data_IF_766283683279
#
_entry.id   IF_766283683279
#
_cell.length_a   1.000
_cell.length_b   1.000
_cell.length_c   1.000
_cell.angle_alpha   90.00
_cell.angle_beta   90.00
_cell.angle_gamma   90.00
#
_symmetry.space_group_name_H-M   'P 1'
#
loop_
_entity.id
_entity.type
_entity.pdbx_description
1 polymer ?
#
# COMPACT_ATOMS: atom_id res chain seq x y z
N UNK A 1 -32.56 -4.83 14.58
CA UNK A 1 -30.95 -4.91 14.63
C UNK A 1 -30.31 -5.86 15.14
N UNK A 2 -29.04 -5.71 14.47
CA UNK A 2 -28.04 -6.42 15.13
C UNK A 2 -27.16 -5.77 16.47
N UNK A 3 -26.77 -6.74 17.99
CA UNK A 3 -26.41 -5.72 18.78
C UNK A 3 -24.90 -5.71 18.40
N UNK A 4 -24.39 -6.68 16.88
CA UNK A 4 -23.17 -6.75 16.47
C UNK A 4 -22.53 -5.89 15.44
N UNK A 5 -23.25 -4.41 15.27
CA UNK A 5 -23.32 -4.36 14.00
C UNK A 5 -22.16 -4.71 12.99
N UNK A 6 -20.54 -4.09 13.62
CA UNK A 6 -19.75 -4.57 13.00
C UNK A 6 -18.95 -5.68 12.89
N UNK A 7 -19.26 -6.79 13.42
CA UNK A 7 -19.02 -7.84 13.30
C UNK A 7 -19.51 -8.57 11.86
N UNK A 8 -20.70 -7.66 11.66
CA UNK A 8 -22.14 -8.33 10.56
C UNK A 8 -21.52 -7.26 9.34
N UNK A 9 -21.05 -6.62 9.61
CA UNK A 9 -20.55 -5.57 8.45
C UNK A 9 -19.44 -6.68 7.85
N UNK A 10 -18.75 -6.97 9.06
CA UNK A 10 -17.13 -7.72 8.62
C UNK A 10 -17.62 -9.25 7.94
N UNK A 11 -18.38 -10.02 8.25
CA UNK A 11 -18.98 -10.90 7.51
C UNK A 11 -19.23 -10.77 6.50
N UNK A 12 -20.44 -9.94 5.94
CA UNK A 12 -20.80 -9.55 4.85
C UNK A 12 -19.99 -8.93 4.17
N UNK A 13 -18.82 -8.16 4.45
CA UNK A 13 -17.91 -7.91 3.43
C UNK A 13 -17.15 -9.00 3.35
N UNK A 14 -16.83 -10.23 3.89
CA UNK A 14 -15.96 -10.97 3.71
C UNK A 14 -16.76 -11.66 2.36
N UNK A 15 -17.98 -11.71 2.92
CA UNK A 15 -18.66 -12.91 1.51
C UNK A 15 -18.75 -11.85 -0.09
N UNK A 16 -18.81 -11.03 0.09
CA UNK A 16 -18.45 -9.81 -1.25
C UNK A 16 -17.24 -10.30 -1.68
N UNK A 17 -15.78 -9.78 -0.71
CA UNK A 17 -14.32 -9.81 -0.98
C UNK A 17 -13.97 -11.11 0.06
N UNK A 18 -13.58 -12.26 -0.31
CA UNK A 18 -13.48 -13.44 0.24
C UNK A 18 -11.95 -13.01 0.72
N UNK A 19 -11.09 -12.63 -0.54
CA UNK A 19 -9.46 -12.19 -0.13
C UNK A 19 -9.41 -11.21 0.85
N UNK A 20 -10.71 -10.73 0.89
CA UNK A 20 -10.12 -9.51 2.08
C UNK A 20 -9.55 -9.17 3.28
N UNK A 21 -9.23 -10.55 4.09
CA UNK A 21 -8.81 -11.42 5.30
C UNK A 21 -7.16 -11.79 5.21
N UNK A 22 -7.15 -12.20 4.27
CA UNK A 22 -5.87 -12.71 3.10
C UNK A 22 -5.09 -11.89 2.94
N UNK A 23 -3.55 -11.95 2.71
CA UNK A 23 -2.42 -11.15 2.25
C UNK A 23 -1.34 -12.02 1.37
N UNK A 24 -2.33 -12.91 0.16
CA UNK A 24 -2.01 -13.81 -0.27
C UNK A 24 -0.72 -13.25 -1.98
N UNK A 25 0.18 -13.70 -2.10
CA UNK A 25 0.70 -12.94 -3.15
C UNK A 25 -0.22 -13.28 -4.64
N UNK A 26 0.01 -11.97 -5.34
CA UNK A 26 -0.31 -12.06 -6.53
C UNK A 26 0.06 -13.12 -7.82
N UNK A 27 -0.75 -13.85 -8.04
CA UNK A 27 -0.15 -14.72 -9.09
C UNK A 27 -0.24 -14.19 -10.56
N UNK A 28 -0.63 -13.03 -10.89
CA UNK A 28 -0.81 -12.45 -11.87
C UNK A 28 0.80 -11.20 -12.14
N UNK A 29 1.46 -11.47 -11.54
CA UNK A 29 2.49 -10.47 -11.29
C UNK A 29 3.81 -11.35 -12.72
N UNK A 30 4.12 -10.78 -13.57
CA UNK A 30 4.81 -10.98 -14.18
C UNK A 30 6.58 -10.43 -14.70
N UNK A 31 7.77 -11.00 -15.19
CA UNK A 31 8.49 -10.32 -15.02
C UNK A 31 8.38 -9.10 -16.54
N UNK A 32 8.78 -8.49 -16.82
CA UNK A 32 9.39 -6.76 -17.61
C UNK A 32 9.87 -7.75 -18.72
N UNK A 33 9.30 -8.18 -19.84
CA UNK A 33 10.13 -8.96 -20.87
C UNK A 33 10.02 -7.75 -22.24
N UNK A 34 8.38 -7.05 -22.22
CA UNK A 34 8.34 -6.41 -23.53
C UNK A 34 7.29 -5.43 -23.23
N UNK A 35 7.65 -4.37 -23.09
CA UNK A 35 7.00 -3.70 -22.20
C UNK A 35 5.79 -2.42 -23.18
N UNK A 36 4.71 -2.26 -22.96
CA UNK A 36 3.95 -1.23 -23.27
C UNK A 36 3.82 0.11 -22.29
N UNK A 37 4.72 0.02 -21.19
CA UNK A 37 5.18 1.49 -20.46
C UNK A 37 5.81 2.23 -21.71
N UNK A 38 5.25 3.35 -22.43
CA UNK A 38 5.81 4.45 -22.89
C UNK A 38 6.60 5.07 -22.36
N UNK A 39 7.77 4.76 -23.02
CA UNK A 39 9.15 5.40 -23.41
C UNK A 39 9.91 6.59 -22.23
N UNK A 40 9.42 6.20 -21.13
CA UNK A 40 10.36 6.85 -19.98
C UNK A 40 10.31 6.02 -18.32
N UNK A 41 10.05 4.87 -18.51
CA UNK A 41 10.25 3.97 -17.30
C UNK A 41 11.71 3.42 -17.15
N UNK A 42 12.19 3.38 -16.37
CA UNK A 42 13.22 2.73 -15.96
C UNK A 42 13.40 1.98 -14.73
N UNK A 43 13.49 0.18 -15.22
CA UNK A 43 13.50 -0.94 -14.71
C UNK A 43 14.81 -1.44 -13.92
N UNK A 44 14.71 -2.17 -13.33
CA UNK A 44 16.17 -2.57 -12.30
C UNK A 44 15.92 -4.30 -12.75
N UNK A 45 16.72 -4.74 -12.49
CA UNK A 45 16.20 -6.03 -12.87
C UNK A 45 15.73 -7.21 -11.42
N UNK A 46 15.33 -8.62 -12.51
CA UNK A 46 13.66 -8.88 -11.65
C UNK A 46 12.61 -8.49 -11.05
N UNK A 47 12.29 -7.34 -11.82
CA UNK A 47 11.25 -6.72 -11.35
C UNK A 47 10.23 -7.28 -11.94
N UNK A 48 8.68 -7.38 -11.07
CA UNK A 48 7.51 -8.00 -11.23
C UNK A 48 6.28 -6.51 -11.30
N UNK A 49 5.46 -7.39 -12.48
CA UNK A 49 4.35 -6.48 -12.40
C UNK A 49 3.21 -7.24 -12.62
N UNK A 50 2.29 -6.84 -12.23
CA UNK A 50 1.03 -7.01 -11.98
C UNK A 50 -0.39 -6.77 -13.42
N UNK A 51 -1.21 -7.13 -13.77
CA UNK A 51 -2.38 -6.93 -14.55
C UNK A 51 -2.74 -5.52 -14.10
N UNK A 52 -3.26 -4.58 -15.07
CA UNK A 52 -3.41 -3.37 -14.92
C UNK A 52 -3.22 -2.14 -13.87
N UNK A 53 -1.27 -2.66 -13.98
CA UNK A 53 -0.89 -1.19 -13.44
C UNK A 53 -0.50 -0.25 -14.05
N UNK A 54 -0.40 0.82 -14.17
CA UNK A 54 -0.33 1.88 -14.54
C UNK A 54 0.85 2.57 -13.76
N UNK A 55 2.40 3.15 -14.74
CA UNK A 55 3.16 3.56 -14.19
C UNK A 55 3.58 5.00 -15.27
N UNK A 56 3.25 6.26 -14.35
CA UNK A 56 3.11 7.36 -15.82
C UNK A 56 4.87 7.64 -15.90
N UNK A 57 5.21 8.86 -16.55
CA UNK A 57 6.98 9.28 -17.27
C UNK A 57 7.78 9.34 -15.99
N UNK A 58 8.92 9.12 -16.40
CA UNK A 58 10.05 9.42 -15.84
C UNK A 58 10.14 8.74 -14.24
N UNK A 59 9.67 7.57 -14.00
CA UNK A 59 10.10 6.80 -13.46
C UNK A 59 10.83 5.96 -12.73
N UNK A 60 11.43 5.89 -11.73
CA UNK A 60 12.65 4.66 -11.58
C UNK A 60 12.24 3.37 -10.61
N UNK A 61 12.21 2.46 -10.93
CA UNK A 61 11.73 0.97 -10.13
C UNK A 61 12.88 0.07 -10.39
N UNK A 62 13.36 0.13 -9.15
CA UNK A 62 14.35 -0.49 -8.40
C UNK A 62 14.41 -2.20 -8.53
N UNK A 63 15.66 -2.87 -8.46
CA UNK A 63 15.72 -4.15 -8.72
C UNK A 63 14.77 -5.16 -7.63
N UNK A 64 14.82 -5.84 -7.58
CA UNK A 64 13.84 -7.44 -6.81
C UNK A 64 12.65 -6.53 -6.46
N UNK A 65 11.65 -5.57 -7.36
CA UNK A 65 10.23 -4.84 -6.49
C UNK A 65 9.06 -5.27 -7.41
N UNK A 66 8.21 -5.84 -6.64
CA UNK A 66 6.80 -5.97 -6.91
C UNK A 66 5.69 -4.88 -6.93
N UNK A 67 5.26 -4.70 -8.35
CA UNK A 67 4.35 -3.81 -8.22
C UNK A 67 2.86 -4.75 -8.49
N UNK A 68 1.74 -5.11 -7.57
CA UNK A 68 1.05 -5.95 -8.11
C UNK A 68 -0.53 -5.77 -8.71
N UNK A 69 -1.11 -6.44 -8.63
CA UNK A 69 -2.01 -5.96 -10.22
C UNK A 69 -3.13 -4.53 -9.08
N UNK A 70 -3.35 -4.05 -10.57
CA UNK A 70 -4.38 -2.77 -10.59
C UNK A 70 -3.83 -1.29 -9.41
N UNK A 71 -2.31 -1.68 -9.37
CA UNK A 71 -1.73 -0.41 -8.62
C UNK A 71 -1.56 1.10 -9.84
N UNK A 72 -1.62 1.87 -9.40
CA UNK A 72 -1.52 3.16 -10.45
C UNK A 72 -0.35 4.13 -9.33
N UNK A 73 0.90 4.23 -10.29
CA UNK A 73 2.13 5.32 -9.85
C UNK A 73 2.47 6.32 -10.71
N UNK A 74 1.70 7.31 -10.73
CA UNK A 74 2.37 8.93 -11.22
C UNK A 74 3.35 9.32 -11.59
N UNK A 75 3.49 10.64 -12.53
CA UNK A 75 4.68 10.83 -12.31
C UNK A 75 5.88 10.90 -12.03
N UNK A 76 7.06 10.77 -12.94
CA UNK A 76 8.34 11.27 -11.58
C UNK A 76 8.80 10.81 -10.53
N UNK A 77 7.84 9.54 -10.35
CA UNK A 77 8.26 8.71 -8.83
C UNK A 77 9.48 7.68 -8.89
N UNK A 78 9.84 7.76 -8.01
CA UNK A 78 11.27 7.01 -7.68
C UNK A 78 11.10 5.76 -6.57
N UNK A 79 10.89 4.03 -7.28
CA UNK A 79 10.85 3.23 -6.19
C UNK A 79 11.85 2.51 -6.24
N UNK A 80 12.61 2.61 -4.73
CA UNK A 80 13.64 1.51 -4.28
C UNK A 80 14.13 0.22 -4.93
N UNK A 81 14.57 -0.06 -4.38
CA UNK A 81 15.11 -2.13 -4.56
C UNK A 81 13.98 -2.81 -3.21
N UNK A 82 13.70 -4.24 -3.80
CA UNK A 82 13.17 -4.69 -2.93
C UNK A 82 11.51 -4.23 -2.09
N UNK A 83 11.27 -3.16 -2.90
CA UNK A 83 9.74 -2.85 -2.60
C UNK A 83 8.85 -3.32 -3.44
N UNK A 84 7.67 -3.92 -1.82
CA UNK A 84 6.09 -4.22 -2.54
C UNK A 84 5.19 -3.28 -2.91
N UNK A 85 4.43 -2.94 -3.96
CA UNK A 85 3.30 -2.21 -3.79
C UNK A 85 2.04 -3.36 -4.20
N UNK A 86 1.11 -2.87 -3.43
CA UNK A 86 -0.17 -3.64 -3.27
C UNK A 86 -1.66 -2.55 -3.25
N UNK A 87 -2.32 -2.52 -3.98
CA UNK A 87 -3.73 -1.92 -3.14
C UNK A 87 -3.70 -0.48 -2.82
N UNK A 88 -2.95 0.29 -4.16
CA UNK A 88 -2.48 1.79 -3.93
C UNK A 88 -2.68 2.54 -4.71
N UNK A 89 -2.62 3.42 -4.90
CA UNK A 89 -2.69 4.87 -5.64
C UNK A 89 -1.54 5.59 -5.56
N UNK A 90 -0.36 5.86 -5.85
CA UNK A 90 0.79 7.02 -5.71
C UNK A 90 0.47 8.01 -6.60
N UNK A 91 0.61 8.93 -6.28
CA UNK A 91 0.36 10.50 -7.09
C UNK A 91 1.65 10.51 -7.72
N UNK A 92 2.16 12.41 -8.38
CA UNK A 92 3.22 12.61 -8.63
C UNK A 92 4.80 12.89 -7.66
N UNK A 93 5.54 12.75 -8.08
CA UNK A 93 6.58 13.12 -7.05
C UNK A 93 7.60 12.39 -6.59
N UNK A 94 6.95 10.99 -6.15
CA UNK A 94 6.67 10.31 -5.10
C UNK A 94 8.35 9.49 -4.82
N UNK A 95 8.65 9.45 -3.55
CA UNK A 95 10.11 8.23 -3.73
C UNK A 95 9.87 7.21 -2.47
N UNK A 96 10.04 6.44 -2.80
CA UNK A 96 9.77 4.87 -1.46
C UNK A 96 11.23 4.48 -2.10
N UNK A 97 11.81 4.53 -0.47
CA UNK A 97 13.23 3.95 -0.50
C UNK A 97 12.77 2.44 -0.44
N UNK A 98 14.55 1.91 -0.45
CA UNK A 98 14.23 0.16 -0.59
C UNK A 98 13.75 -0.55 0.82
N UNK A 99 13.30 -1.48 0.37
CA UNK A 99 13.01 -2.22 1.34
C UNK A 99 11.07 -2.20 1.83
N UNK A 100 10.65 -1.22 1.45
CA UNK A 100 9.19 -0.48 1.84
C UNK A 100 8.13 -1.80 1.49
N UNK A 101 7.35 -2.32 2.08
CA UNK A 101 5.84 -2.55 1.56
C UNK A 101 4.54 -1.85 2.05
N UNK A 102 3.90 -1.32 1.30
CA UNK A 102 3.14 -0.64 0.96
C UNK A 102 1.67 -1.50 0.35
N UNK A 103 0.52 -1.56 1.11
CA UNK A 103 -0.98 -1.65 1.04
C UNK A 103 -1.09 -3.12 1.19
N UNK A 104 0.05 -3.60 1.75
CA UNK A 104 -0.74 -4.94 2.66
C UNK A 104 -1.79 -5.10 4.01
N UNK A 105 -2.13 -6.19 4.08
CA UNK A 105 -3.73 -6.22 5.21
C UNK A 105 -2.87 -5.34 6.59
N UNK A 106 -3.85 -4.56 7.06
CA UNK A 106 -3.73 -4.33 7.96
C UNK A 106 -4.21 -5.28 9.47
N UNK A 107 -4.12 -4.97 10.39
CA UNK A 107 -4.01 -5.70 11.77
C UNK A 107 -5.24 -5.24 12.57
N UNK A 108 -6.21 -5.87 11.42
CA UNK A 108 -7.83 -5.49 12.26
C UNK A 108 -8.36 -7.02 12.39
N UNK A 109 -9.16 -6.75 13.78
CA UNK A 109 -9.86 -8.36 14.32
C UNK A 109 -10.71 -7.88 15.19
N UNK A 110 -11.73 -8.94 15.43
CA UNK A 110 -13.01 -9.01 17.18
C UNK A 110 -12.29 -10.14 17.64
N UNK A 111 -11.66 -10.09 18.62
CA UNK A 111 -11.44 -10.83 20.03
C UNK A 111 -12.29 -11.58 20.31
N UNK A 112 -12.46 -12.82 20.33
CA UNK A 112 -13.42 -13.74 20.68
C UNK A 112 -13.04 -14.81 21.78
N UNK A 113 -13.58 -15.36 22.24
CA UNK A 113 -13.44 -16.87 22.78
C UNK A 113 -12.67 -17.78 22.39
N UNK A 114 -13.68 -18.08 21.46
CA UNK A 114 -12.35 -19.10 20.75
C UNK A 114 -11.53 -19.07 19.50
N UNK A 115 -12.43 -18.26 18.50
CA UNK A 115 -11.24 -17.86 18.21
C UNK A 115 -11.35 -15.94 17.42
N UNK A 116 -9.64 -15.12 17.15
CA UNK A 116 -9.80 -13.83 16.79
C UNK A 116 -10.98 -13.76 15.37
N UNK A 117 -11.52 -13.15 14.92
CA UNK A 117 -12.39 -12.90 13.52
C UNK A 117 -11.28 -11.75 12.85
N UNK A 118 -10.62 -12.26 11.73
CA UNK A 118 -10.30 -10.89 10.99
C UNK A 118 -11.47 -10.07 10.62
N UNK A 119 -10.89 -8.26 10.53
CA UNK A 119 -11.47 -7.19 9.93
C UNK A 119 -11.13 -7.55 8.51
N UNK A 120 -12.07 -7.46 7.44
CA UNK A 120 -11.81 -7.44 6.03
C UNK A 120 -11.13 -6.05 5.84
N UNK A 121 -10.00 -5.80 4.78
CA UNK A 121 -9.40 -4.91 4.45
C UNK A 121 -9.51 -4.73 2.75
N UNK A 122 -10.57 -3.85 2.42
CA UNK A 122 -11.10 -3.55 1.02
C UNK A 122 -10.30 -1.81 0.74
N UNK A 123 -10.26 -0.99 1.57
CA UNK A 123 -9.32 0.34 1.22
C UNK A 123 -8.01 0.01 0.56
N UNK A 124 -7.53 1.07 0.23
CA UNK A 124 -5.92 1.25 -0.44
C UNK A 124 -5.91 2.33 0.27
N UNK A 125 -4.22 2.57 0.13
CA UNK A 125 -3.01 3.58 0.41
C UNK A 125 -3.70 4.29 -0.66
N UNK A 126 -3.26 5.83 -0.25
CA UNK A 126 -3.41 6.95 -1.10
C UNK A 126 -2.17 7.30 -0.29
N UNK A 127 -1.31 7.74 -2.05
CA UNK A 127 0.20 8.44 -1.27
C UNK A 127 0.18 9.94 -2.10
N UNK A 128 0.22 11.14 -1.89
CA UNK A 128 -0.08 12.20 -2.36
C UNK A 128 1.56 12.66 -2.94
N UNK A 129 0.87 13.90 -3.58
CA UNK A 129 2.16 14.55 -4.39
C UNK A 129 3.21 14.48 -3.21
N UNK A 130 4.82 14.32 -3.56
CA UNK A 130 5.66 15.12 -3.35
C UNK A 130 6.16 13.91 -2.08
N UNK A 131 5.87 13.10 -1.62
CA UNK A 131 5.46 12.39 -0.52
C UNK A 131 7.39 11.77 -0.49
N UNK A 132 8.02 11.48 0.60
CA UNK A 132 9.30 10.71 0.76
C UNK A 132 8.96 9.65 1.74
N UNK A 133 9.07 8.15 1.59
CA UNK A 133 9.29 6.77 2.57
C UNK A 133 10.15 6.88 2.49
N UNK A 134 11.14 6.66 3.86
CA UNK A 134 12.08 6.59 4.11
C UNK A 134 12.24 4.60 4.48
N UNK A 135 13.21 3.68 4.01
CA UNK A 135 13.58 2.63 4.40
C UNK A 135 12.58 1.73 5.26
N UNK A 136 12.52 0.11 4.70
CA UNK A 136 11.78 -0.62 5.85
C UNK A 136 10.53 -0.37 6.50
N UNK A 137 10.01 1.09 5.35
CA UNK A 137 8.61 1.38 6.11
C UNK A 137 7.80 0.10 5.68
N UNK A 138 6.21 0.37 6.14
CA UNK A 138 5.28 -0.83 6.33
C UNK A 138 3.90 0.70 6.63
N UNK A 139 3.01 0.36 4.80
CA UNK A 139 2.10 1.33 5.49
C UNK A 139 1.10 0.01 4.79
N UNK A 140 0.08 0.11 6.01
CA UNK A 140 -1.24 -1.34 5.72
C UNK A 140 -2.51 -0.29 4.30
N UNK A 141 -3.26 -1.12 4.02
CA UNK A 141 -4.08 -0.45 3.14
C UNK A 141 -5.24 -0.01 4.15
N UNK A 142 -6.31 0.47 3.79
CA UNK A 142 -7.27 0.57 4.85
C UNK A 142 -8.39 -0.39 5.03
N UNK A 143 -9.48 -0.52 5.58
CA UNK A 143 -10.49 -1.06 5.88
C UNK A 143 -11.47 -0.91 4.71
N UNK A 144 -12.40 -0.36 5.65
CA UNK A 144 -13.74 0.02 4.51
C UNK A 144 -13.31 1.35 4.35
N UNK A 145 -12.58 2.20 4.49
CA UNK A 145 -12.02 3.38 4.18
C UNK A 145 -10.16 3.21 3.67
N UNK A 146 -9.93 4.74 3.06
CA UNK A 146 -8.37 4.38 3.02
C UNK A 146 -7.64 4.81 3.53
N UNK A 147 -5.95 4.31 3.67
CA UNK A 147 -4.91 5.00 4.35
C UNK A 147 -4.48 6.17 3.63
N UNK A 148 -4.51 6.85 4.08
CA UNK A 148 -3.79 8.61 3.14
C UNK A 148 -2.42 9.12 3.58
N UNK A 149 -1.54 9.04 2.81
CA UNK A 149 -0.58 10.04 3.23
C UNK A 149 -0.54 11.79 2.50
N UNK A 150 -0.59 12.26 3.05
CA UNK A 150 -1.08 13.74 2.41
C UNK A 150 0.76 14.39 1.73
N UNK A 151 0.07 15.46 0.95
CA UNK A 151 1.03 16.26 0.32
C UNK A 151 2.37 16.86 0.85
N UNK A 152 3.75 16.74 0.61
CA UNK A 152 4.61 17.07 0.75
C UNK A 152 5.07 16.58 2.36
N UNK A 153 4.86 15.34 2.53
CA UNK A 153 5.03 14.27 3.92
C UNK A 153 6.43 13.70 3.71
N UNK A 154 7.38 13.79 4.54
CA UNK A 154 8.59 13.23 5.16
C UNK A 154 8.44 12.50 5.64
N UNK A 155 8.39 10.88 5.54
CA UNK A 155 8.24 9.60 6.81
C UNK A 155 10.01 9.51 6.43
N UNK A 156 10.71 9.08 7.76
CA UNK A 156 12.11 8.54 7.78
C UNK A 156 11.84 7.19 7.76
N UNK A 157 12.75 6.45 8.34
CA UNK A 157 12.79 5.27 8.07
C UNK A 157 11.98 4.24 9.13
N UNK A 158 11.89 2.85 8.59
CA UNK A 158 11.06 2.36 9.88
C UNK A 158 9.84 2.65 10.65
N UNK A 159 9.16 3.26 9.50
CA UNK A 159 7.87 3.75 10.17
C UNK A 159 6.75 3.19 9.84
N UNK A 160 6.08 2.63 10.71
CA UNK A 160 4.76 1.83 10.51
C UNK A 160 3.55 2.67 10.72
N UNK A 161 2.77 2.61 9.52
CA UNK A 161 1.03 3.07 9.41
C UNK A 161 0.27 2.15 9.19
N UNK A 162 -0.49 2.34 10.20
CA UNK A 162 -1.72 1.06 10.61
C UNK A 162 -3.01 1.71 9.25
N UNK A 163 -3.53 0.96 9.09
CA UNK A 163 -4.96 0.75 8.58
C UNK A 163 -5.27 2.17 8.89
N UNK A 164 -6.84 2.78 7.92
CA UNK A 164 -7.10 3.76 7.78
C UNK A 164 -6.41 4.81 8.66
N UNK A 165 -5.19 5.01 9.07
CA UNK A 165 -4.60 6.31 9.23
C UNK A 165 -4.79 7.01 8.39
N UNK A 166 -4.67 8.16 8.44
CA UNK A 166 -4.37 9.92 7.90
C UNK A 166 -3.52 10.76 8.25
N UNK A 167 -2.50 10.61 7.91
CA UNK A 167 -1.56 11.29 8.03
C UNK A 167 -1.52 13.18 7.04
N UNK A 168 -1.60 14.04 7.48
CA UNK A 168 -1.86 15.37 7.24
C UNK A 168 -0.45 15.80 5.95
N UNK A 169 -0.37 16.98 4.98
CA UNK A 169 0.01 17.66 4.61
C UNK A 169 1.02 17.78 5.30
N UNK A 170 2.49 18.11 4.77
CA UNK A 170 3.88 19.04 5.15
C UNK A 170 4.63 18.23 6.61
N UNK A 171 4.04 16.98 6.66
CA UNK A 171 4.85 16.40 7.89
C UNK A 171 5.75 16.18 7.72
N UNK A 172 6.29 15.80 8.79
CA UNK A 172 7.94 15.20 9.23
C UNK A 172 7.74 14.67 10.30
N UNK A 173 8.25 13.04 9.90
CA UNK A 173 7.52 12.09 11.05
C UNK A 173 9.43 11.42 11.15
N UNK A 174 10.10 11.44 11.54
CA UNK A 174 11.39 11.02 12.54
C UNK A 174 11.11 8.77 12.68
N UNK A 175 12.48 8.62 12.42
CA UNK A 175 12.39 7.19 12.30
C UNK A 175 11.69 6.72 13.39
N UNK A 176 11.43 5.33 13.13
CA UNK A 176 10.79 4.28 14.31
C UNK A 176 9.33 4.54 14.80
N UNK A 177 8.76 5.58 14.21
CA UNK A 177 7.25 5.90 14.58
C UNK A 177 6.13 4.98 14.55
N UNK A 178 5.44 4.38 14.94
CA UNK A 178 4.53 3.94 14.71
C UNK A 178 2.95 4.30 14.86
N UNK A 179 1.89 4.52 13.67
CA UNK A 179 0.85 5.12 13.92
C UNK A 179 -0.09 4.05 13.81
N UNK A 180 -0.98 3.66 15.36
CA UNK A 180 -2.04 2.78 15.36
C UNK A 180 -3.17 3.14 14.67
N UNK A 181 -3.71 1.82 13.88
CA UNK A 181 -4.89 1.80 13.24
C UNK A 181 -5.89 3.39 13.28
N UNK A 182 -6.85 3.91 12.88
CA UNK A 182 -7.84 5.15 12.48
C UNK A 182 -7.40 6.51 13.04
N UNK A 183 -6.00 6.29 13.16
CA UNK A 183 -5.26 7.70 13.68
C UNK A 183 -5.32 8.54 12.90
N UNK A 184 -5.45 10.09 13.25
CA UNK A 184 -5.37 11.09 12.03
C UNK A 184 -4.26 12.29 12.59
#
# INVERSE_FOLDING_TARGET
>A
ISDKILLDVAKITKKFYPNSVTDDFDVNVEQIENIQFKSKVKFGRNVLVGKNVKIGSNCLIGHNSIIETNVSIGDNCTIGSNVIIRNSLIKNNVHILDGCIIGKKGFGFFPDKKANFRYPQIGVVIIEDNVEIGCNSTIDRGSLSNTVIGKNTFLDNQIHIAHNVKIGENCIIAGQVGFAGSSV
#
